data_IF_516810874917
#
_entry.id   IF_516810874917
#
_cell.length_a   1.000
_cell.length_b   1.000
_cell.length_c   1.000
_cell.angle_alpha   90.00
_cell.angle_beta   90.00
_cell.angle_gamma   90.00
#
_symmetry.space_group_name_H-M   'P 1'
#
loop_
_entity.id
_entity.type
_entity.pdbx_description
1 polymer ?
#
# COMPACT_ATOMS: atom_id res chain seq x y z
N UNK A 1 -9.58 -3.02 3.15
CA UNK A 1 -10.74 -3.00 3.87
C UNK A 1 -11.79 -1.26 4.21
N UNK A 2 -10.97 -1.16 5.35
CA UNK A 2 -11.82 0.53 5.74
C UNK A 2 -11.83 1.53 5.05
N UNK A 3 -10.70 2.13 4.47
CA UNK A 3 -10.36 2.99 3.67
C UNK A 3 -11.03 2.79 2.06
N UNK A 4 -10.09 2.17 1.63
CA UNK A 4 -10.75 1.90 -0.02
C UNK A 4 -12.09 0.66 -0.37
N UNK A 5 -12.33 0.46 0.51
CA UNK A 5 -13.94 -0.45 0.66
C UNK A 5 -13.39 -1.66 -0.16
N UNK A 6 -11.97 -2.24 -0.43
CA UNK A 6 -12.21 -3.29 -1.43
C UNK A 6 -11.79 -4.60 -0.38
N UNK A 7 -12.20 -5.83 -0.56
CA UNK A 7 -11.84 -6.69 0.00
C UNK A 7 -10.44 -7.97 -0.87
N UNK A 8 -10.47 -7.51 -1.70
CA UNK A 8 -9.35 -7.82 -2.71
C UNK A 8 -7.92 -6.64 -1.96
N UNK A 9 -7.10 -7.14 -1.93
CA UNK A 9 -5.45 -5.83 -1.39
C UNK A 9 -4.49 -7.13 -1.63
N UNK A 10 -3.80 -6.35 -3.04
CA UNK A 10 -2.14 -6.39 -3.42
C UNK A 10 -1.46 -6.09 -2.54
N UNK A 11 -0.50 -6.73 -2.17
CA UNK A 11 0.78 -5.79 -1.54
C UNK A 11 1.77 -6.13 -2.70
N UNK A 12 2.49 -4.97 -3.05
CA UNK A 12 3.59 -4.21 -3.62
C UNK A 12 4.90 -5.68 -3.07
N UNK A 13 5.89 -5.74 -3.83
CA UNK A 13 6.46 -6.22 -3.23
C UNK A 13 8.12 -5.56 -2.63
N UNK A 14 7.69 -3.96 -2.97
CA UNK A 14 8.77 -2.81 -2.52
C UNK A 14 8.55 -2.94 -1.11
N UNK A 15 6.78 -3.06 -0.99
CA UNK A 15 6.25 -2.47 0.40
C UNK A 15 7.11 -3.83 1.30
N UNK A 16 6.71 -5.14 0.79
CA UNK A 16 7.18 -6.50 1.92
C UNK A 16 8.75 -5.81 2.19
N UNK A 17 9.84 -5.80 0.70
CA UNK A 17 10.89 -5.79 1.14
C UNK A 17 11.54 -4.36 2.49
N UNK A 18 10.52 -3.21 2.15
CA UNK A 18 11.04 -2.28 3.00
C UNK A 18 10.18 -3.17 4.49
N UNK A 19 9.14 -3.46 4.84
CA UNK A 19 8.86 -3.90 5.67
C UNK A 19 10.25 -5.27 6.97
N UNK A 20 10.67 -6.04 5.75
CA UNK A 20 11.77 -7.27 6.19
C UNK A 20 13.32 -6.43 6.36
N UNK A 21 13.33 -5.10 5.86
CA UNK A 21 14.76 -4.43 5.86
C UNK A 21 15.27 -4.61 6.59
N UNK A 22 14.71 -4.91 8.29
CA UNK A 22 15.98 -5.06 9.47
C UNK A 22 15.54 -6.18 9.82
N UNK A 23 14.90 -6.98 9.55
CA UNK A 23 14.55 -8.73 9.76
C UNK A 23 13.03 -9.04 10.99
N UNK A 24 12.89 -9.64 11.38
CA UNK A 24 11.60 -10.29 11.79
C UNK A 24 11.96 -9.48 13.64
N UNK A 25 12.92 -8.91 13.93
CA UNK A 25 12.96 -8.18 15.66
C UNK A 25 12.82 -7.38 15.62
N UNK A 26 13.11 -5.92 14.46
CA UNK A 26 13.07 -4.52 14.53
C UNK A 26 12.19 -4.03 13.28
N UNK A 27 11.37 -4.66 13.19
CA UNK A 27 10.45 -4.06 12.15
C UNK A 27 10.20 -2.48 11.97
N UNK A 28 10.06 -1.48 11.31
CA UNK A 28 10.12 -0.39 11.15
C UNK A 28 9.03 0.20 11.74
N UNK A 29 8.50 1.16 13.15
CA UNK A 29 7.61 1.66 13.93
C UNK A 29 6.37 2.33 12.64
N UNK A 30 6.74 2.83 11.88
CA UNK A 30 6.04 3.83 10.51
C UNK A 30 6.31 3.56 9.56
N UNK A 31 5.73 3.38 8.51
CA UNK A 31 5.74 3.67 7.23
C UNK A 31 5.06 4.58 6.33
N UNK A 32 5.39 5.15 5.25
CA UNK A 32 4.27 5.62 4.45
C UNK A 32 3.96 4.62 3.36
N UNK A 33 2.68 4.77 3.02
CA UNK A 33 2.38 3.81 2.34
C UNK A 33 1.42 4.51 0.75
N UNK A 34 1.33 4.49 -0.31
CA UNK A 34 0.29 4.83 -1.06
C UNK A 34 -0.76 3.71 -1.57
N UNK A 35 -1.74 4.02 -0.89
CA UNK A 35 -2.65 3.26 -1.49
C UNK A 35 -4.12 3.42 -3.21
N UNK A 36 -3.63 2.71 -3.53
CA UNK A 36 -3.88 2.97 -5.17
C UNK A 36 -5.45 1.88 -5.76
N UNK A 37 -6.63 2.62 -5.92
CA UNK A 37 -7.40 1.44 -5.93
C UNK A 37 -7.76 1.18 -7.50
N UNK A 38 -7.38 0.21 -8.10
CA UNK A 38 -7.38 -0.38 -9.90
C UNK A 38 -8.40 -1.50 -10.07
N UNK A 39 -9.11 -1.22 -11.46
CA UNK A 39 -9.30 -2.10 -11.61
C UNK A 39 -9.07 -3.76 -12.11
N UNK A 40 -9.62 -4.58 -11.78
CA UNK A 40 -8.98 -6.04 -11.90
C UNK A 40 -9.19 -6.40 -13.23
N UNK A 41 -7.98 -6.91 -13.74
CA UNK A 41 -8.17 -6.80 -15.13
C UNK A 41 -8.66 -8.75 -15.51
N UNK A 42 -8.21 -9.41 -14.09
CA UNK A 42 -8.90 -11.16 -14.02
C UNK A 42 -9.98 -11.11 -14.10
N UNK A 43 -11.02 -11.75 -15.04
CA UNK A 43 -12.52 -11.94 -15.37
C UNK A 43 -12.33 -13.14 -14.43
N UNK A 44 -12.28 -13.98 -13.50
CA UNK A 44 -12.38 -14.85 -12.56
C UNK A 44 -12.78 -14.56 -11.74
N UNK A 45 -12.16 -13.44 -11.37
CA UNK A 45 -11.80 -13.01 -9.89
C UNK A 45 -13.35 -12.53 -9.82
N UNK A 46 -14.11 -12.82 -8.03
CA UNK A 46 -15.09 -12.45 -7.95
C UNK A 46 -15.42 -10.73 -7.12
N UNK A 47 -13.99 -10.44 -7.24
CA UNK A 47 -13.79 -8.45 -7.23
C UNK A 47 -13.12 -7.54 -8.33
N UNK A 48 -14.46 -7.03 -8.93
CA UNK A 48 -14.12 -5.48 -9.91
C UNK A 48 -12.51 -4.69 -9.71
N UNK A 49 -12.24 -4.51 -8.44
CA UNK A 49 -11.73 -3.53 -7.80
C UNK A 49 -10.75 -4.35 -6.99
N UNK A 50 -9.66 -3.86 -6.62
CA UNK A 50 -8.53 -4.14 -5.73
C UNK A 50 -7.78 -2.85 -5.52
N UNK A 51 -7.17 -2.93 -3.91
CA UNK A 51 -6.08 -1.80 -3.89
C UNK A 51 -4.90 -2.71 -3.69
N UNK A 52 -3.99 -1.71 -4.46
CA UNK A 52 -2.64 -1.87 -4.69
C UNK A 52 -1.68 -0.72 -3.45
N UNK A 53 -1.38 -2.10 -2.30
CA UNK A 53 -0.33 -0.82 -1.64
C UNK A 53 0.75 -0.99 -1.95
N UNK A 54 1.76 0.41 -2.41
CA UNK A 54 2.86 0.78 -3.04
C UNK A 54 4.13 1.04 -1.51
N UNK A 55 5.13 1.14 -1.19
CA UNK A 55 5.83 1.68 -0.22
C UNK A 55 6.05 3.00 -1.17
N UNK A 56 5.66 4.19 -0.13
CA UNK A 56 6.74 5.34 -0.99
C UNK A 56 8.02 5.93 0.02
N UNK A 57 8.90 5.96 -0.45
CA UNK A 57 10.37 6.43 0.24
C UNK A 57 10.22 7.61 0.82
N UNK A 58 9.72 7.67 2.41
CA UNK A 58 10.22 9.36 2.81
C UNK A 58 11.48 9.37 3.93
N UNK A 59 12.23 10.68 3.65
CA UNK A 59 13.31 10.83 4.49
C UNK A 59 12.96 11.09 6.26
N UNK A 60 11.69 11.83 6.08
CA UNK A 60 11.26 12.32 7.69
C UNK A 60 9.80 11.80 7.80
N UNK A 61 9.09 11.39 8.96
CA UNK A 61 8.28 11.13 9.56
C UNK A 61 7.10 12.31 10.26
N UNK A 62 7.47 13.48 10.27
CA UNK A 62 7.06 14.91 11.00
C UNK A 62 5.49 15.00 10.08
N UNK A 63 4.54 15.46 10.94
CA UNK A 63 3.17 15.33 10.77
C UNK A 63 2.69 14.73 9.84
N UNK A 64 1.80 13.60 9.98
CA UNK A 64 1.60 12.60 8.94
C UNK A 64 0.47 13.45 8.70
N UNK A 65 0.19 13.54 7.00
CA UNK A 65 -1.35 13.77 6.71
C UNK A 65 -1.45 13.18 5.94
N UNK A 66 -3.00 12.43 5.52
CA UNK A 66 -3.16 11.59 4.28
C UNK A 66 -3.29 12.72 3.12
N UNK A 67 -2.25 12.29 2.07
CA UNK A 67 -2.69 13.38 0.50
C UNK A 67 -3.20 12.49 -0.33
N UNK A 68 -3.94 12.95 -1.18
CA UNK A 68 -4.68 12.67 -2.04
C UNK A 68 -3.40 12.40 -3.15
N UNK A 69 -3.11 11.41 -4.24
CA UNK A 69 -2.20 11.74 -5.37
C UNK A 69 -2.46 11.97 -6.43
N UNK A 70 -2.45 12.50 -6.88
CA UNK A 70 -2.66 12.92 -8.25
C UNK A 70 -2.12 11.95 -9.54
N UNK A 71 -3.51 11.23 -10.26
CA UNK A 71 -2.84 10.78 -11.56
C UNK A 71 -1.93 11.25 -12.18
N UNK A 72 -0.88 10.37 -12.64
CA UNK A 72 0.13 11.12 -13.68
C UNK A 72 -0.10 10.40 -15.03
#
# INVERSE_FOLDING_TARGET
MKEMGTPAVGNDTTLNKAVWAKGIRNVPYLFHVQLSRKFNEDEDSPNKLYTLVTYVPVTTYKNPQTVHGDEN
#
